data_IF_240317764033
#
_entry.id   IF_240317764033
#
_cell.length_a   1.000
_cell.length_b   1.000
_cell.length_c   1.000
_cell.angle_alpha   90.00
_cell.angle_beta   90.00
_cell.angle_gamma   90.00
#
_symmetry.space_group_name_H-M   'P 1'
#
loop_
_entity.id
_entity.type
_entity.pdbx_description
1 polymer ?
#
# COMPACT_ATOMS: atom_id res chain seq x y z
N UNK A 1 -19.39 8.64 -14.79
CA UNK A 1 -19.02 9.78 -13.30
C UNK A 1 -17.71 10.55 -13.81
N UNK A 2 -17.70 11.90 -13.67
CA UNK A 2 -16.56 12.81 -13.78
C UNK A 2 -15.43 11.64 -12.77
N UNK A 3 -14.01 11.62 -13.74
CA UNK A 3 -12.77 11.45 -12.78
C UNK A 3 -12.60 12.95 -11.60
N UNK A 4 -12.04 11.80 -10.63
CA UNK A 4 -11.48 13.20 -10.02
C UNK A 4 -9.82 13.27 -9.76
N UNK A 5 -9.75 14.54 -9.88
CA UNK A 5 -8.68 15.10 -9.73
C UNK A 5 -7.86 14.75 -8.75
N UNK A 6 -6.21 14.89 -9.33
CA UNK A 6 -5.09 14.38 -7.79
C UNK A 6 -5.55 15.27 -6.66
N UNK A 7 -5.93 16.56 -6.75
CA UNK A 7 -6.31 17.13 -5.51
C UNK A 7 -7.57 17.00 -4.94
N UNK A 8 -8.66 16.39 -5.43
CA UNK A 8 -9.31 15.45 -5.13
C UNK A 8 -9.26 14.37 -4.14
N UNK A 9 -8.63 13.40 -5.07
CA UNK A 9 -8.06 12.41 -4.58
C UNK A 9 -7.13 12.38 -3.41
N UNK A 10 -6.03 13.31 -3.29
CA UNK A 10 -5.65 13.63 -2.15
C UNK A 10 -6.38 14.22 -0.74
N UNK A 11 -7.76 15.05 -1.17
CA UNK A 11 -8.57 15.44 0.01
C UNK A 11 -8.94 14.07 0.45
N UNK A 12 -9.47 13.29 -0.56
CA UNK A 12 -9.98 12.06 -0.16
C UNK A 12 -9.34 11.54 1.32
N UNK A 13 -7.91 11.21 0.79
CA UNK A 13 -6.40 10.62 1.40
C UNK A 13 -6.67 11.06 2.72
N UNK A 14 -6.56 12.47 2.79
CA UNK A 14 -6.42 13.46 4.06
C UNK A 14 -7.65 13.17 4.60
N UNK A 15 -9.11 13.41 4.34
CA UNK A 15 -10.18 13.07 5.00
C UNK A 15 -10.33 11.62 5.52
N UNK A 16 -10.18 10.61 4.58
CA UNK A 16 -10.34 9.08 5.72
C UNK A 16 -9.37 8.82 6.50
N UNK A 17 -7.85 9.82 5.85
CA UNK A 17 -6.79 9.18 7.34
C UNK A 17 -7.23 9.51 8.24
N UNK A 18 -7.99 11.22 8.90
CA UNK A 18 -8.44 11.64 9.64
C UNK A 18 -9.46 10.63 10.08
N UNK A 19 -10.45 9.91 9.54
CA UNK A 19 -11.34 9.06 9.65
C UNK A 19 -10.57 7.85 10.66
N UNK A 20 -9.81 7.39 9.72
CA UNK A 20 -9.04 5.99 10.70
C UNK A 20 -8.16 6.43 11.89
N UNK A 21 -7.49 7.86 11.64
CA UNK A 21 -6.99 8.09 13.11
C UNK A 21 -7.93 8.16 14.15
N UNK A 22 -9.61 8.69 13.98
CA UNK A 22 -10.35 8.38 15.02
C UNK A 22 -10.92 6.97 15.81
N UNK A 23 -11.08 6.16 14.22
CA UNK A 23 -10.79 4.62 14.21
C UNK A 23 -9.85 4.03 15.36
N UNK A 24 -8.62 4.31 15.11
CA UNK A 24 -7.27 3.68 16.06
C UNK A 24 -7.55 4.51 17.55
N UNK A 25 -7.85 5.72 17.80
CA UNK A 25 -8.00 6.20 18.78
C UNK A 25 -9.10 5.57 20.00
N UNK A 26 -9.82 4.87 19.31
CA UNK A 26 -11.52 4.24 19.94
C UNK A 26 -10.88 2.54 19.53
N UNK A 27 -9.43 2.60 19.15
CA UNK A 27 -8.83 1.19 19.43
C UNK A 27 -9.92 0.29 18.48
N UNK A 28 -10.59 0.88 17.44
CA UNK A 28 -11.49 -0.01 16.52
C UNK A 28 -10.11 0.14 14.44
N UNK A 29 -10.32 -1.05 14.34
CA UNK A 29 -9.79 -1.49 13.14
C UNK A 29 -11.56 -1.61 12.19
N UNK A 30 -11.29 -0.91 11.29
CA UNK A 30 -12.34 -0.51 10.47
C UNK A 30 -12.47 -1.79 9.46
N UNK A 31 -11.75 -2.65 8.58
CA UNK A 31 -11.01 -4.12 8.05
C UNK A 31 -12.23 -4.18 6.63
N UNK A 32 -12.46 -3.02 6.13
CA UNK A 32 -13.17 -2.65 5.02
C UNK A 32 -13.37 -1.49 4.12
N UNK A 33 -12.37 -1.01 4.13
CA UNK A 33 -12.08 0.79 3.33
C UNK A 33 -11.86 -0.23 2.15
N UNK A 34 -13.10 0.55 1.81
CA UNK A 34 -13.36 0.08 -0.03
C UNK A 34 -14.42 1.09 -0.42
N UNK A 35 -14.82 1.64 -1.89
CA UNK A 35 -15.10 2.59 -2.83
C UNK A 35 -16.77 2.94 -2.18
N UNK A 36 -16.85 1.58 -2.37
CA UNK A 36 -18.65 1.26 -2.02
C UNK A 36 -18.87 1.63 0.14
N UNK A 37 -17.87 2.26 0.51
CA UNK A 37 -17.75 2.20 2.37
C UNK A 37 -17.33 4.18 2.10
N UNK A 38 -16.93 4.46 1.38
CA UNK A 38 -16.89 5.80 1.10
C UNK A 38 -18.00 6.54 0.55
N UNK A 39 -18.43 7.85 1.72
CA UNK A 39 -19.67 8.44 0.95
C UNK A 39 -19.28 10.45 1.05
N UNK A 40 -19.83 10.64 -0.22
CA UNK A 40 -19.33 12.04 0.17
C UNK A 40 -20.64 13.11 0.53
N UNK A 41 -20.28 14.39 1.46
CA UNK A 41 -20.88 15.35 2.35
C UNK A 41 -21.74 15.70 1.16
N UNK A 42 -22.82 16.57 1.68
CA UNK A 42 -23.02 18.20 0.60
C UNK A 42 -21.87 19.04 0.75
N UNK A 43 -21.28 18.80 1.53
CA UNK A 43 -20.25 19.71 1.34
C UNK A 43 -18.56 19.80 0.24
N UNK A 44 -19.00 18.67 0.39
CA UNK A 44 -18.15 17.88 -0.34
C UNK A 44 -16.74 17.45 0.48
N UNK A 45 -16.78 16.77 1.78
CA UNK A 45 -16.53 16.09 2.35
C UNK A 45 -16.28 14.66 2.16
N UNK A 46 -14.88 13.60 2.24
CA UNK A 46 -15.34 12.52 2.26
C UNK A 46 -15.50 11.85 3.57
N UNK A 47 -16.19 10.71 3.60
CA UNK A 47 -16.74 10.34 4.57
C UNK A 47 -16.78 8.94 5.11
N UNK A 48 -15.86 7.94 5.80
CA UNK A 48 -15.97 6.58 5.85
C UNK A 48 -16.99 6.13 6.69
N UNK A 49 -17.67 4.67 6.19
CA UNK A 49 -19.03 4.09 6.75
C UNK A 49 -18.81 2.82 6.65
N UNK A 50 -19.61 1.81 7.08
CA UNK A 50 -20.18 0.51 7.70
C UNK A 50 -19.07 0.12 8.14
N UNK A 51 -18.89 0.60 9.11
CA UNK A 51 -17.92 0.11 10.06
C UNK A 51 -18.14 -1.70 9.91
N UNK A 52 -17.26 -2.22 9.87
CA UNK A 52 -16.65 -3.81 9.62
C UNK A 52 -17.48 -4.52 10.78
N UNK A 53 -18.04 -4.14 11.63
CA UNK A 53 -18.12 -4.29 13.39
C UNK A 53 -19.09 -5.89 12.69
N UNK A 54 -19.89 -6.25 12.17
CA UNK A 54 -20.35 -7.45 11.91
C UNK A 54 -19.56 -8.82 11.71
N UNK A 55 -18.41 -8.09 11.25
CA UNK A 55 -16.96 -9.04 10.77
C UNK A 55 -16.62 -9.76 12.12
N UNK A 56 -16.63 -9.57 12.82
CA UNK A 56 -16.21 -10.17 14.23
C UNK A 56 -16.27 -11.49 14.44
N UNK A 57 -17.17 -12.32 13.75
CA UNK A 57 -17.80 -13.22 14.09
C UNK A 57 -17.41 -14.39 12.72
N UNK A 58 -16.83 -13.86 11.73
CA UNK A 58 -16.29 -15.04 10.51
C UNK A 58 -14.98 -14.64 10.34
N UNK A 59 -14.64 -15.29 11.27
CA UNK A 59 -12.88 -16.03 11.57
C UNK A 59 -12.63 -17.36 10.73
N UNK A 60 -13.66 -17.15 9.76
CA UNK A 60 -13.18 -18.83 9.02
C UNK A 60 -13.26 -18.35 7.10
N UNK A 61 -12.33 -18.19 6.91
CA UNK A 61 -11.33 -17.99 5.43
C UNK A 61 -12.55 -18.14 4.45
N UNK A 62 -13.40 -19.38 4.89
CA UNK A 62 -14.81 -20.31 3.98
C UNK A 62 -16.05 -19.57 3.42
N UNK A 63 -16.45 -18.39 4.06
CA UNK A 63 -17.34 -18.24 4.02
C UNK A 63 -17.53 -16.42 3.41
N UNK A 64 -16.23 -15.96 3.31
CA UNK A 64 -16.63 -14.66 2.45
C UNK A 64 -16.97 -14.96 1.24
N UNK A 65 -18.12 -13.88 0.45
CA UNK A 65 -18.52 -14.16 -0.77
C UNK A 65 -17.20 -13.65 -1.56
N UNK A 66 -16.81 -14.14 -2.69
CA UNK A 66 -15.43 -14.90 -3.38
C UNK A 66 -15.71 -13.37 -4.45
N UNK A 67 -16.74 -12.32 -4.44
CA UNK A 67 -17.29 -11.53 -5.61
C UNK A 67 -16.58 -10.17 -4.72
N UNK A 68 -15.54 -9.23 -5.07
CA UNK A 68 -15.20 -8.20 -5.22
C UNK A 68 -14.12 -7.96 -3.49
N UNK A 69 -14.67 -8.49 -2.75
CA UNK A 69 -14.34 -8.47 -1.15
C UNK A 69 -12.34 -8.54 -1.10
N UNK A 70 -11.64 -9.45 -1.56
CA UNK A 70 -10.07 -9.59 -2.14
C UNK A 70 -9.66 -8.48 -2.64
N UNK A 71 -10.29 -7.29 -3.48
CA UNK A 71 -9.68 -6.25 -4.38
C UNK A 71 -8.76 -5.38 -3.76
N UNK A 72 -9.13 -4.42 -2.40
CA UNK A 72 -8.88 -3.86 -1.27
C UNK A 72 -7.86 -4.47 -0.16
N UNK A 73 -7.91 -5.65 0.23
CA UNK A 73 -7.40 -6.67 1.27
C UNK A 73 -5.74 -6.25 1.73
N UNK A 74 -5.32 -5.93 2.50
CA UNK A 74 -4.11 -6.01 2.71
C UNK A 74 -3.54 -7.63 2.74
N UNK A 75 -2.19 -7.77 2.59
CA UNK A 75 -1.93 -9.61 2.21
C UNK A 75 -1.72 -10.09 3.07
N UNK A 76 -1.63 -9.73 4.45
CA UNK A 76 -1.83 -10.79 5.81
C UNK A 76 -3.34 -10.86 6.21
N UNK A 77 -4.11 -10.17 6.11
CA UNK A 77 -5.35 -10.83 5.98
C UNK A 77 -5.92 -11.66 4.99
N UNK A 78 -5.58 -11.68 3.47
CA UNK A 78 -5.38 -13.07 2.91
C UNK A 78 -4.92 -14.35 2.95
N UNK A 79 -3.73 -13.85 3.82
CA UNK A 79 -2.81 -15.57 4.39
C UNK A 79 -3.22 -15.64 5.36
N UNK A 80 -4.56 -14.83 6.38
CA UNK A 80 -4.92 -15.35 7.80
C UNK A 80 -3.73 -15.23 8.57
N UNK A 81 -2.78 -14.16 8.74
CA UNK A 81 -1.53 -13.63 9.51
C UNK A 81 -2.29 -12.70 10.71
N UNK A 82 -1.14 -12.51 11.76
CA UNK A 82 -1.45 -11.74 12.57
C UNK A 82 -1.25 -10.44 11.60
N UNK A 83 -2.33 -9.16 11.97
CA UNK A 83 -2.12 -7.85 11.45
C UNK A 83 -2.44 -7.14 12.45
N UNK A 84 -2.46 -5.60 12.86
CA UNK A 84 -2.61 -4.91 13.07
C UNK A 84 -3.72 -3.29 12.07
N UNK A 85 -3.69 -2.23 13.05
CA UNK A 85 -4.64 -0.91 12.12
C UNK A 85 -4.02 -0.89 10.81
N UNK A 86 -3.09 -1.09 10.38
CA UNK A 86 -2.12 -0.53 9.19
C UNK A 86 -2.62 -1.45 7.83
N UNK A 87 -3.60 -2.26 8.08
CA UNK A 87 -4.34 -2.78 7.28
C UNK A 87 -5.56 -1.98 6.42
N UNK A 88 -5.60 -1.35 7.22
CA UNK A 88 -7.10 -0.42 7.12
C UNK A 88 -6.43 1.29 5.81
N UNK A 89 -4.64 1.12 6.47
CA UNK A 89 -4.08 1.93 5.73
C UNK A 89 -3.95 1.54 4.02
N UNK A 90 -3.50 -0.11 4.41
CA UNK A 90 -3.16 -0.55 2.80
C UNK A 90 -4.52 -0.46 2.24
N UNK A 91 -5.59 -0.85 2.34
CA UNK A 91 -6.97 -0.70 2.16
C UNK A 91 -7.19 0.85 1.07
N UNK A 92 -6.83 1.51 2.45
CA UNK A 92 -6.72 3.39 1.58
C UNK A 92 -6.17 3.47 0.42
N UNK A 93 -4.92 3.29 0.55
CA UNK A 93 -3.87 3.07 -0.67
C UNK A 93 -4.02 2.40 -1.55
N UNK A 94 -5.03 1.37 -1.52
CA UNK A 94 -5.71 0.44 -3.11
C UNK A 94 -6.88 1.20 -3.38
N UNK A 95 -7.64 2.13 -2.47
CA UNK A 95 -8.49 2.56 -3.04
C UNK A 95 -7.70 4.20 -4.08
N UNK A 96 -6.74 5.19 -3.13
CA UNK A 96 -6.45 6.36 -3.89
C UNK A 96 -5.34 5.28 -5.09
N UNK A 97 -4.54 4.23 -5.18
CA UNK A 97 -4.03 3.63 -6.41
C UNK A 97 -5.43 3.78 -7.50
N UNK A 98 -6.41 2.88 -7.37
CA UNK A 98 -7.25 3.02 -8.38
C UNK A 98 -7.73 4.14 -9.09
N UNK A 99 -7.87 5.00 -8.16
CA UNK A 99 -8.57 6.62 -8.94
C UNK A 99 -7.21 6.86 -9.39
N UNK A 100 -6.40 6.90 -9.25
CA UNK A 100 -5.11 7.43 -9.88
C UNK A 100 -4.57 6.65 -10.87
N UNK A 101 -4.98 5.14 -11.19
CA UNK A 101 -4.93 4.65 -12.44
C UNK A 101 -5.96 4.05 -12.88
N UNK A 102 -6.66 5.44 -13.81
CA UNK A 102 -7.93 5.44 -14.65
C UNK A 102 -9.16 4.14 -13.97
N UNK A 103 -9.49 4.26 -12.95
CA UNK A 103 -10.10 3.29 -12.40
C UNK A 103 -9.77 1.55 -12.42
N UNK A 104 -8.37 2.05 -12.44
CA UNK A 104 -7.36 0.20 -12.29
C UNK A 104 -6.88 -0.28 -11.21
N UNK A 105 -7.29 -0.99 -10.75
CA UNK A 105 -6.36 -1.68 -9.90
C UNK A 105 -4.84 -2.01 -9.98
N UNK A 106 -4.15 -2.17 -8.73
CA UNK A 106 -2.92 -2.73 -9.51
C UNK A 106 -2.60 -3.70 -10.42
N UNK A 107 -1.45 -3.93 -11.43
CA UNK A 107 -1.25 -5.08 -12.15
C UNK A 107 -2.70 -5.49 -13.35
N UNK A 108 -3.75 -4.59 -13.21
CA UNK A 108 -4.01 -4.19 -14.43
C UNK A 108 -3.94 -3.89 -15.27
N UNK A 109 -4.38 -3.91 -16.82
CA UNK A 109 -3.64 -3.25 -17.97
C UNK A 109 -4.49 -2.43 -18.42
N UNK A 110 -4.38 -1.12 -18.48
CA UNK A 110 -4.65 0.22 -19.14
C UNK A 110 -5.14 0.13 -20.34
N UNK A 111 -4.94 -0.77 -21.24
CA UNK A 111 -5.10 -0.67 -22.61
C UNK A 111 -5.96 -1.52 -22.99
N UNK A 112 -6.50 -2.41 -22.12
CA UNK A 112 -8.38 -3.10 -22.26
C UNK A 112 -9.12 -2.65 -22.20
N UNK A 113 -9.86 -2.54 -23.09
CA UNK A 113 -11.36 -2.17 -22.71
C UNK A 113 -11.95 -2.66 -21.61
N UNK A 114 -11.70 -4.45 -21.78
CA UNK A 114 -12.66 -5.38 -21.25
C UNK A 114 -11.57 -5.86 -19.98
N UNK A 115 -11.95 -5.71 -18.87
CA UNK A 115 -10.94 -6.76 -17.93
C UNK A 115 -11.91 -7.73 -17.51
N UNK A 116 -11.06 -9.26 -18.13
CA UNK A 116 -11.77 -10.46 -16.92
C UNK A 116 -11.85 -10.87 -16.06
N UNK A 117 -12.60 -11.56 -15.51
CA UNK A 117 -11.80 -12.14 -14.47
C UNK A 117 -11.02 -13.15 -14.14
N UNK A 118 -10.30 -13.38 -15.04
CA UNK A 118 -8.76 -14.13 -15.09
C UNK A 118 -7.94 -12.95 -14.87
N UNK A 119 -8.24 -11.79 -15.34
CA UNK A 119 -7.37 -10.96 -15.34
C UNK A 119 -7.22 -10.03 -13.75
N UNK A 120 -8.34 -9.67 -13.33
CA UNK A 120 -8.21 -9.07 -11.68
C UNK A 120 -7.79 -10.47 -11.14
N UNK A 121 -8.27 -12.06 -11.32
CA UNK A 121 -7.54 -13.13 -10.05
C UNK A 121 -5.80 -13.06 -10.63
N UNK A 122 -5.47 -12.90 -11.63
CA UNK A 122 -3.90 -12.75 -11.63
C UNK A 122 -3.07 -11.31 -11.18
N UNK A 123 -4.42 -10.22 -11.37
CA UNK A 123 -3.19 -9.05 -10.53
C UNK A 123 -3.53 -9.40 -9.29
N UNK A 124 -4.36 -9.97 -8.57
CA UNK A 124 -4.72 -10.02 -7.23
C UNK A 124 -3.41 -10.98 -6.50
N UNK A 125 -3.42 -12.31 -7.77
CA UNK A 125 -1.94 -13.07 -6.90
C UNK A 125 -0.96 -12.10 -7.10
N UNK A 126 -0.70 -11.66 -8.35
CA UNK A 126 0.91 -10.63 -8.35
C UNK A 126 0.59 -9.78 -6.90
N UNK A 127 -0.07 -8.62 -6.46
CA UNK A 127 -0.64 -8.77 -6.10
C UNK A 127 -0.19 -9.20 -3.74
N UNK A 128 -0.56 -10.85 -4.29
CA UNK A 128 -0.43 -11.52 -3.08
C UNK A 128 0.83 -11.60 -2.70
N UNK A 129 1.52 -12.34 -3.67
CA UNK A 129 3.20 -12.19 -3.91
C UNK A 129 3.99 -11.59 -3.58
N UNK A 130 3.67 -10.29 -3.45
CA UNK A 130 5.21 -8.76 -2.97
C UNK A 130 5.20 -8.66 -4.34
N UNK A 131 4.85 -8.48 -5.59
CA UNK A 131 5.30 -7.98 -6.46
C UNK A 131 5.32 -6.33 -6.29
N UNK A 132 5.98 -6.00 -7.49
CA UNK A 132 6.59 -4.68 -6.97
C UNK A 132 5.21 -3.55 -7.96
N UNK A 133 4.43 -2.86 -7.27
CA UNK A 133 3.44 -1.90 -7.98
C UNK A 133 4.34 -1.31 -8.90
N UNK A 134 3.47 -1.16 -9.87
CA UNK A 134 3.81 0.10 -11.20
C UNK A 134 3.23 1.06 -9.89
N UNK A 135 4.02 2.31 -10.35
CA UNK A 135 3.49 4.00 -10.17
C UNK A 135 2.02 4.14 -10.91
N UNK A 136 1.17 4.48 -9.76
CA UNK A 136 -0.80 4.66 -10.77
C UNK A 136 -0.12 5.90 -11.97
N UNK A 137 -1.08 5.81 -13.12
CA UNK A 137 -0.23 6.47 -14.36
C UNK A 137 -1.16 7.87 -14.12
N UNK A 138 -1.73 8.12 -13.41
CA UNK A 138 -2.10 9.65 -13.28
C UNK A 138 -1.55 10.49 -11.89
N UNK A 139 -0.93 9.60 -11.32
CA UNK A 139 -0.26 10.56 -9.84
C UNK A 139 1.02 10.82 -10.30
N UNK A 140 1.42 12.55 -9.90
CA UNK A 140 2.99 12.91 -10.13
C UNK A 140 3.14 11.46 -8.88
N UNK A 141 4.72 12.17 -9.09
CA UNK A 141 5.77 11.15 -8.70
C UNK A 141 6.24 11.43 -6.89
N UNK A 142 5.44 12.06 -6.21
CA UNK A 142 5.87 12.38 -5.10
C UNK A 142 4.11 11.71 -4.27
N UNK A 143 3.06 12.31 -5.28
CA UNK A 143 1.67 11.06 -4.83
C UNK A 143 1.97 9.83 -4.98
N UNK A 144 2.58 9.65 -5.82
CA UNK A 144 2.51 7.89 -6.65
C UNK A 144 3.70 7.26 -5.16
N UNK A 145 4.88 7.91 -4.60
CA UNK A 145 5.25 7.89 -3.56
C UNK A 145 4.52 6.89 -2.44
N UNK A 146 3.61 8.18 -2.17
CA UNK A 146 2.79 7.81 -0.67
C UNK A 146 1.71 7.00 -0.94
N UNK A 147 1.14 6.70 -1.98
CA UNK A 147 0.40 5.76 -2.82
C UNK A 147 1.49 4.33 -2.36
N UNK A 148 2.05 4.14 -2.91
CA UNK A 148 3.29 2.96 -2.89
C UNK A 148 3.50 2.36 -1.23
N UNK A 149 4.07 3.66 -0.65
CA UNK A 149 4.74 3.54 0.31
C UNK A 149 2.93 2.51 1.47
N UNK A 150 2.23 3.59 1.49
CA UNK A 150 0.73 2.48 2.32
C UNK A 150 0.28 1.56 1.74
N UNK A 151 0.72 1.17 0.19
CA UNK A 151 0.60 -0.32 -0.43
C UNK A 151 1.31 -0.95 -0.25
N UNK A 152 2.89 -1.11 0.35
CA UNK A 152 3.88 -1.72 0.76
C UNK A 152 3.27 -3.40 1.43
N UNK A 153 4.12 -3.93 0.37
CA UNK A 153 3.69 -5.76 1.05
C UNK A 153 4.12 -5.92 2.40
N UNK A 154 4.78 -5.34 2.75
CA UNK A 154 5.66 -5.94 4.07
C UNK A 154 4.95 -4.48 4.71
N UNK A 155 4.50 -5.07 5.92
CA UNK A 155 3.66 -3.72 7.01
C UNK A 155 4.62 -3.08 7.64
N UNK A 156 5.57 -3.53 7.87
CA UNK A 156 6.97 -2.76 8.78
C UNK A 156 7.51 -1.38 7.41
N UNK A 157 6.82 -1.90 6.12
CA UNK A 157 7.19 -0.68 5.40
C UNK A 157 6.48 0.21 4.76
N UNK A 158 5.00 0.31 5.78
CA UNK A 158 4.08 1.38 5.39
C UNK A 158 3.67 1.78 6.62
N UNK A 159 2.72 3.04 7.08
CA UNK A 159 2.82 3.90 7.39
C UNK A 159 2.22 2.93 8.34
N UNK A 160 2.74 3.19 10.12
CA UNK A 160 2.26 2.18 11.12
C UNK A 160 1.14 3.08 11.57
N UNK A 161 1.36 4.30 11.25
CA UNK A 161 -0.13 5.29 11.57
C UNK A 161 -0.29 5.95 10.65
N UNK A 162 -2.16 6.00 10.69
CA UNK A 162 -2.84 7.08 9.41
C UNK A 162 -2.41 8.52 9.77
N UNK A 163 -1.86 9.36 11.05
CA UNK A 163 -1.32 10.66 11.36
C UNK A 163 0.18 10.39 10.63
N UNK A 164 0.84 9.74 10.21
CA UNK A 164 1.73 9.81 9.21
C UNK A 164 1.75 9.72 7.90
N UNK A 165 0.63 9.19 7.49
CA UNK A 165 -0.19 9.05 6.03
C UNK A 165 -0.54 10.70 5.55
N UNK A 166 -1.79 11.07 6.85
CA UNK A 166 -2.23 12.55 6.54
C UNK A 166 -1.05 13.73 6.59
N UNK A 167 0.26 13.47 7.34
CA UNK A 167 1.29 14.46 7.54
C UNK A 167 1.78 14.44 5.99
N UNK A 168 2.04 13.72 5.01
CA UNK A 168 2.98 13.32 4.18
C UNK A 168 1.63 13.80 3.00
N UNK A 169 0.40 13.50 3.12
CA UNK A 169 -0.67 14.00 1.89
C UNK A 169 -0.44 15.25 2.18
N UNK A 170 -0.73 16.14 3.34
CA UNK A 170 -0.79 17.26 3.95
C UNK A 170 0.03 18.55 3.84
N UNK A 171 1.25 17.86 3.89
CA UNK A 171 2.60 18.67 3.38
C UNK A 171 2.89 18.83 1.38
N UNK A 172 2.19 17.50 0.72
CA UNK A 172 2.20 17.62 -0.39
C UNK A 172 0.86 18.38 -0.78
N UNK A 173 0.04 18.67 -0.07
CA UNK A 173 -1.12 19.53 -0.34
C UNK A 173 -1.01 20.91 -0.50
N UNK A 174 0.16 21.48 0.65
CA UNK A 174 0.44 22.38 0.76
C UNK A 174 1.41 23.25 0.02
N UNK A 175 2.26 22.28 -0.64
CA UNK A 175 3.54 22.45 -0.87
C UNK A 175 3.61 23.73 -2.43
N UNK A 176 4.33 24.80 -2.30
CA UNK A 176 4.28 25.28 -3.88
C UNK A 176 4.79 25.00 -4.98
N UNK A 177 3.97 24.46 -5.98
CA UNK A 177 4.78 23.86 -7.35
C UNK A 177 5.94 23.50 -7.24
N UNK A 178 7.03 24.61 -6.68
CA UNK A 178 8.06 24.22 -6.97
C UNK A 178 8.69 23.33 -5.60
N UNK A 179 8.33 23.54 -4.89
CA UNK A 179 8.61 22.66 -3.33
C UNK A 179 8.29 21.38 -3.62
N UNK A 180 6.77 20.93 -4.34
CA UNK A 180 6.49 19.53 -4.61
C UNK A 180 8.00 19.02 -6.01
N UNK A 181 8.39 19.60 -6.78
CA UNK A 181 9.44 19.17 -7.68
C UNK A 181 11.60 19.10 -6.51
N UNK A 182 11.33 19.67 -5.57
CA UNK A 182 12.17 19.92 -4.55
C UNK A 182 11.94 18.27 -4.00
N UNK A 183 10.54 18.14 -3.20
CA UNK A 183 10.91 17.22 -2.29
C UNK A 183 10.74 15.55 -3.50
N UNK A 184 10.23 15.46 -4.29
CA UNK A 184 10.04 14.60 -5.45
C UNK A 184 11.88 14.22 -5.57
N UNK A 185 12.89 15.45 -5.96
CA UNK A 185 14.23 15.34 -6.55
C UNK A 185 14.54 14.33 -5.04
N UNK A 186 14.29 15.24 -3.48
CA UNK A 186 15.05 14.72 -2.35
C UNK A 186 14.73 13.09 -2.36
N UNK A 187 13.66 12.84 -2.74
CA UNK A 187 12.89 11.50 -2.17
C UNK A 187 13.79 10.38 -3.31
N UNK A 188 14.12 10.89 -4.45
CA UNK A 188 14.57 10.15 -5.64
C UNK A 188 16.33 9.77 -5.24
N UNK A 189 16.69 11.01 -4.44
CA UNK A 189 18.41 10.87 -4.03
C UNK A 189 18.64 9.76 -3.01
N UNK A 190 17.84 10.23 -2.23
CA UNK A 190 17.31 8.92 -0.72
C UNK A 190 17.11 7.64 -1.23
N UNK A 191 16.34 7.23 -1.98
CA UNK A 191 16.18 6.06 -2.58
C UNK A 191 17.55 5.74 -3.54
N UNK A 192 18.03 5.89 -4.56
CA UNK A 192 19.34 5.92 -5.05
C UNK A 192 20.25 5.63 -3.93
N UNK A 193 20.61 6.72 -2.69
CA UNK A 193 21.90 6.77 -1.69
C UNK A 193 21.10 4.96 -1.36
N UNK A 194 20.06 4.30 -0.64
CA UNK A 194 19.35 3.54 -0.29
C UNK A 194 19.93 2.15 -0.89
N UNK A 195 19.78 2.38 -2.60
CA UNK A 195 20.41 1.11 -3.64
C UNK A 195 21.50 0.78 -3.68
N UNK A 196 22.21 2.25 -3.42
CA UNK A 196 24.14 2.45 -3.47
C UNK A 196 24.60 1.27 -2.27
N UNK A 197 23.53 1.45 -0.71
CA UNK A 197 23.98 0.67 0.18
C UNK A 197 24.01 -0.37 0.37
N UNK A 198 22.85 -0.82 -0.20
CA UNK A 198 22.57 -2.10 -0.02
C UNK A 198 23.15 -3.13 -1.32
N UNK A 199 23.97 -2.79 -2.19
CA UNK A 199 24.80 -3.14 -3.50
C UNK A 199 26.14 -2.99 -2.08
N UNK A 200 26.38 -2.41 -2.04
CA UNK A 200 27.70 -2.19 -1.32
C UNK A 200 28.09 -2.97 -0.18
N UNK A 201 26.79 -3.28 0.42
CA UNK A 201 26.50 -4.63 1.55
C UNK A 201 26.17 -6.11 0.47
N UNK A 202 25.99 -5.69 -0.25
CA UNK A 202 26.23 -7.50 -0.58
C UNK A 202 27.60 -7.92 -1.48
N UNK A 203 28.25 -6.67 -1.45
CA UNK A 203 29.69 -7.00 -2.37
C UNK A 203 30.70 -7.07 -1.16
N UNK A 204 30.21 -7.28 0.62
CA UNK A 204 31.53 -7.57 1.34
C UNK A 204 30.47 -8.50 1.69
N UNK A 205 30.60 -9.83 1.17
CA UNK A 205 30.57 -11.05 2.13
C UNK A 205 32.15 -11.14 1.28
N UNK A 206 32.87 -10.96 2.67
CA UNK A 206 34.17 -11.52 3.17
C UNK A 206 33.94 -13.26 2.85
N UNK A 207 34.90 -13.65 1.77
CA UNK A 207 35.16 -15.11 1.65
C UNK A 207 35.79 -15.27 2.91
N UNK A 208 35.65 -16.07 4.06
CA UNK A 208 36.82 -16.71 5.00
C UNK A 208 37.72 -18.01 4.38
N UNK A 209 38.78 -16.83 5.04
CA UNK A 209 39.91 -18.46 4.12
C UNK A 209 39.63 -19.69 4.91
N UNK A 210 39.58 -20.59 4.41
CA UNK A 210 39.36 -21.84 4.26
C UNK A 210 40.01 -22.72 5.72
N UNK A 211 39.51 -23.56 6.43
CA UNK A 211 39.47 -24.04 7.23
C UNK A 211 40.33 -25.37 6.76
N UNK A 212 41.82 -25.25 7.20
CA UNK A 212 42.57 -26.84 6.57
C UNK A 212 41.94 -27.88 7.14
N UNK A 213 41.64 -29.18 6.33
CA UNK A 213 41.20 -30.14 6.87
C UNK A 213 42.89 -31.19 7.84
N UNK A 214 42.45 -31.31 8.54
CA UNK A 214 43.83 -31.72 9.74
C UNK A 214 43.04 -33.50 8.79
N UNK A 215 43.88 -34.26 8.44
CA UNK A 215 43.76 -35.78 7.89
C UNK A 215 44.78 -36.41 9.45
N UNK A 216 43.53 -37.12 10.49
CA UNK A 216 44.41 -37.44 11.02
C UNK A 216 44.31 -39.05 10.83
N UNK A 217 45.51 -39.14 10.53
CA UNK A 217 46.52 -40.63 10.44
C UNK A 217 46.49 -41.15 11.66
N UNK A 218 45.68 -42.68 11.54
CA UNK A 218 46.16 -43.61 12.35
C UNK A 218 46.87 -44.64 11.87
N UNK A 219 48.07 -44.98 13.16
CA UNK A 219 48.83 -45.92 13.17
C UNK A 219 48.81 -46.90 13.86
N UNK A 220 48.50 -48.34 13.44
CA UNK A 220 48.44 -49.32 14.02
C UNK A 220 48.43 -49.71 15.32
#
# INVERSE_FOLDING_TARGET
GKELTEKEVMKLGCDLSMALIYCRKLNIIHRDVKPENIFVSRFGDFKLGDFGIAREQAHTVGNMSKKGTYSYMAPEIYKGEKYDSSIDIYSLGIVLYKLMNQNRLPFLSLDKQLITYRDKENALARRMAGEKMPAPSRASAAFSHIILKACAYDPQKRYRKPEDMLQDLESLRIAPVNAAKEWERSQWQLADARDIEQRHQKNYVVEEPGAEKMERTQVA
#
